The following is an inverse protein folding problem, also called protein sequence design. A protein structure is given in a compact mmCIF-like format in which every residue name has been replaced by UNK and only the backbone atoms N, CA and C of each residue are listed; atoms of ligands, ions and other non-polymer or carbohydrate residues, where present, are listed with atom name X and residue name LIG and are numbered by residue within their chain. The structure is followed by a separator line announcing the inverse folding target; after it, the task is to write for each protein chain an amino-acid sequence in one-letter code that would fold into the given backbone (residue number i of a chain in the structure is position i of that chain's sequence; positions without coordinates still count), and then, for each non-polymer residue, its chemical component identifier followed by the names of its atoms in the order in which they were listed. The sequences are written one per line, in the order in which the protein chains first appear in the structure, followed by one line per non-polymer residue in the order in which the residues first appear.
data_IF_148100229447
#
_entry.id   IF_148100229447
#
_cell.length_a   1.000
_cell.length_b   1.000
_cell.length_c   1.000
_cell.angle_alpha   90.00
_cell.angle_beta   90.00
_cell.angle_gamma   90.00
#
_symmetry.space_group_name_H-M   'P 1'
#
loop_
_entity.id
_entity.type
_entity.pdbx_description
1 polymer ?
#
# COMPACT_ATOMS: atom_id res chain seq x y z
N UNK A 1 -33.31 1.54 -13.00
CA UNK A 1 -33.61 0.56 -11.54
C UNK A 1 -32.10 -0.45 -11.57
N UNK A 2 -31.52 0.48 -10.15
CA UNK A 2 -29.69 0.12 -9.76
C UNK A 2 -30.42 -0.58 -8.62
N UNK A 3 -29.60 -2.19 -8.69
CA UNK A 3 -28.87 -2.96 -7.49
C UNK A 3 -27.66 -2.91 -7.06
N UNK A 4 -27.75 -2.94 -5.72
CA UNK A 4 -26.93 -2.90 -5.12
C UNK A 4 -27.04 -3.22 -3.94
N UNK A 5 -25.46 -3.11 -3.42
CA UNK A 5 -25.08 -4.16 -1.72
C UNK A 5 -24.99 -3.08 -1.08
N UNK A 6 -25.55 -2.81 0.05
CA UNK A 6 -25.05 -2.21 1.58
C UNK A 6 -25.09 -3.44 2.61
N UNK A 7 -24.07 -2.90 3.53
CA UNK A 7 -23.45 -3.94 4.83
C UNK A 7 -24.18 -5.61 4.39
N UNK A 8 -23.86 -5.76 3.81
CA UNK A 8 -24.07 -7.27 3.41
C UNK A 8 -25.55 -7.27 2.19
N UNK A 9 -26.72 -6.68 2.72
CA UNK A 9 -28.11 -7.08 2.09
C UNK A 9 -28.57 -6.05 0.51
N UNK A 10 -29.28 -7.04 0.14
CA UNK A 10 -29.30 -6.80 -1.37
C UNK A 10 -30.42 -5.13 -0.98
N UNK A 11 -30.06 -4.41 -1.93
CA UNK A 11 -31.13 -3.18 -2.20
C UNK A 11 -31.70 -2.97 -3.60
N UNK A 12 -32.41 -2.48 -3.74
CA UNK A 12 -33.02 -1.68 -5.54
C UNK A 12 -33.60 -0.47 -5.22
N UNK A 13 -33.19 0.42 -5.94
CA UNK A 13 -33.87 1.88 -5.88
C UNK A 13 -33.96 2.39 -7.63
N UNK A 14 -34.86 3.13 -7.91
CA UNK A 14 -35.10 3.32 -9.07
C UNK A 14 -34.09 5.19 -9.40
N UNK A 15 -33.24 5.23 -10.18
CA UNK A 15 -32.48 6.20 -10.39
C UNK A 15 -33.43 6.96 -11.78
N UNK A 16 -33.63 8.45 -11.81
CA UNK A 16 -33.81 9.27 -13.02
C UNK A 16 -32.91 9.73 -13.30
N UNK A 17 -32.25 9.71 -14.31
CA UNK A 17 -31.19 10.36 -14.62
C UNK A 17 -31.75 11.47 -15.34
N UNK A 18 -30.73 12.54 -15.04
CA UNK A 18 -31.02 14.14 -15.65
C UNK A 18 -30.32 14.16 -16.76
N UNK A 19 -30.39 14.96 -17.41
CA UNK A 19 -29.85 15.50 -18.71
C UNK A 19 -28.57 16.92 -18.52
N UNK A 20 -27.24 16.55 -19.16
CA UNK A 20 -26.59 17.25 -18.39
C UNK A 20 -26.45 18.78 -20.40
N UNK A 21 -26.16 20.26 -19.77
CA UNK A 21 -26.60 20.95 -20.68
C UNK A 21 -25.76 20.34 -22.18
N UNK A 22 -25.08 19.37 -22.56
CA UNK A 22 -25.03 18.87 -24.13
C UNK A 22 -25.81 17.42 -23.82
N UNK A 23 -27.33 17.26 -23.48
CA UNK A 23 -28.00 16.18 -23.48
C UNK A 23 -27.48 15.21 -22.79
N UNK A 24 -26.34 14.59 -22.88
CA UNK A 24 -26.09 13.65 -22.23
C UNK A 24 -26.82 13.09 -20.52
N UNK A 25 -27.42 12.19 -20.68
CA UNK A 25 -27.93 11.45 -19.38
C UNK A 25 -26.92 10.84 -17.99
N UNK A 26 -27.17 11.68 -17.15
CA UNK A 26 -26.29 11.09 -15.93
C UNK A 26 -27.19 10.80 -15.07
N UNK A 27 -26.78 9.42 -13.91
CA UNK A 27 -27.14 9.19 -13.11
C UNK A 27 -27.17 10.14 -10.92
N UNK A 28 -26.35 10.53 -11.24
CA UNK A 28 -25.87 11.73 -10.54
C UNK A 28 -25.32 10.93 -9.06
N UNK A 29 -24.65 9.27 -9.70
CA UNK A 29 -23.54 9.30 -8.59
C UNK A 29 -22.25 8.63 -8.82
N UNK A 30 -21.41 8.53 -8.19
CA UNK A 30 -20.03 8.30 -8.57
C UNK A 30 -19.62 6.98 -8.31
N UNK A 31 -18.89 6.43 -9.40
CA UNK A 31 -18.97 4.98 -9.15
C UNK A 31 -17.62 4.29 -9.30
N UNK A 32 -16.77 3.98 -8.64
CA UNK A 32 -15.38 3.43 -8.75
C UNK A 32 -15.62 1.99 -9.23
N UNK A 33 -15.06 2.16 -10.35
CA UNK A 33 -14.99 0.18 -11.04
C UNK A 33 -13.54 -0.67 -10.86
N UNK A 34 -12.23 0.62 -9.93
CA UNK A 34 -11.19 0.46 -10.47
C UNK A 34 -10.22 1.18 -9.61
N UNK A 35 -9.05 0.54 -8.82
CA UNK A 35 -8.53 1.38 -7.94
C UNK A 35 -6.97 0.99 -8.25
N UNK A 36 -6.07 2.18 -8.60
CA UNK A 36 -4.41 1.71 -8.36
C UNK A 36 -3.72 2.62 -7.54
N UNK A 37 -2.83 2.05 -6.75
CA UNK A 37 -2.13 2.42 -5.84
C UNK A 37 -0.67 2.35 -5.85
N UNK A 38 0.45 2.75 -5.40
CA UNK A 38 1.85 2.34 -5.30
C UNK A 38 2.03 2.31 -3.71
N UNK A 39 2.01 0.94 -3.87
CA UNK A 39 2.49 0.40 -2.35
C UNK A 39 4.24 -0.27 -2.23
N UNK A 40 4.47 -0.79 -1.55
CA UNK A 40 5.55 -2.28 -1.21
C UNK A 40 5.71 -2.98 -0.69
N UNK A 41 6.00 -4.22 -1.57
CA UNK A 41 6.15 -5.58 -1.37
C UNK A 41 6.82 -5.75 -0.21
N UNK A 42 6.59 -6.85 0.99
CA UNK A 42 7.16 -6.66 2.03
C UNK A 42 8.28 -8.08 2.03
N UNK A 43 7.77 -8.89 1.27
CA UNK A 43 8.30 -10.22 1.21
C UNK A 43 7.60 -11.18 0.19
N UNK A 44 8.62 -11.85 -0.52
CA UNK A 44 8.42 -13.18 -1.44
C UNK A 44 8.99 -14.23 -0.22
N UNK A 45 7.60 -15.20 -0.36
CA UNK A 45 7.71 -16.69 -0.56
C UNK A 45 7.97 -17.62 -2.12
N UNK A 46 9.09 -17.42 -2.75
CA UNK A 46 9.73 -18.22 -3.86
C UNK A 46 9.36 -19.81 -4.01
N UNK A 47 9.21 -20.14 -2.73
CA UNK A 47 9.02 -21.62 -2.53
C UNK A 47 7.54 -21.86 -2.78
N UNK A 48 6.73 -20.95 -2.23
CA UNK A 48 5.49 -21.00 -2.35
C UNK A 48 4.80 -20.64 -3.69
N UNK A 49 5.15 -19.30 -3.73
CA UNK A 49 4.99 -18.53 -5.38
C UNK A 49 4.00 -17.40 -4.59
N UNK A 50 3.91 -16.58 -3.04
CA UNK A 50 3.33 -15.76 -2.83
C UNK A 50 4.40 -14.66 -1.98
N UNK A 51 3.35 -13.86 -2.22
CA UNK A 51 3.97 -12.55 -1.41
C UNK A 51 2.89 -11.81 -0.61
N UNK A 52 3.43 -10.86 0.52
CA UNK A 52 2.92 -9.57 1.40
C UNK A 52 3.23 -8.09 1.13
N UNK A 53 2.31 -7.22 1.11
CA UNK A 53 2.39 -5.97 0.89
C UNK A 53 1.92 -5.72 1.85
N UNK A 54 2.48 -3.95 2.01
CA UNK A 54 1.66 -2.65 2.52
C UNK A 54 1.57 -2.56 4.05
N UNK A 55 1.14 -3.62 4.60
CA UNK A 55 1.20 -3.48 6.06
C UNK A 55 0.20 -2.59 6.45
N UNK A 56 -0.92 -3.18 5.53
CA UNK A 56 -3.12 -1.87 6.14
C UNK A 56 -3.33 -2.14 5.05
N UNK A 57 -4.61 -2.76 4.45
CA UNK A 57 -5.75 -2.64 3.86
C UNK A 57 -5.48 -1.67 2.63
N UNK A 58 -6.06 -1.54 1.91
CA UNK A 58 -6.26 -0.95 0.48
C UNK A 58 -7.30 -0.60 1.09
N UNK A 59 -7.67 0.70 1.25
CA UNK A 59 -8.79 1.39 1.65
C UNK A 59 -9.21 2.19 0.28
N UNK A 60 -10.62 2.91 0.57
CA UNK A 60 -11.10 3.95 -0.49
C UNK A 60 -11.05 5.58 0.32
N UNK A 61 -10.37 6.65 -0.85
CA UNK A 61 -9.58 7.19 -0.43
C UNK A 61 -10.51 8.50 0.23
N UNK A 62 -11.78 8.50 -0.25
CA UNK A 62 -12.84 9.32 0.07
C UNK A 62 -13.91 8.81 1.82
N UNK A 63 -14.00 7.38 1.62
CA UNK A 63 -14.67 6.57 2.92
C UNK A 63 -13.84 6.49 3.55
N UNK A 64 -12.69 6.04 3.53
CA UNK A 64 -11.90 5.49 4.34
C UNK A 64 -11.71 4.09 4.88
N UNK A 65 -13.35 3.23 4.09
CA UNK A 65 -13.50 1.86 4.41
C UNK A 65 -12.78 1.21 3.11
N UNK A 66 -12.38 -0.03 4.10
CA UNK A 66 -11.80 -1.21 3.04
C UNK A 66 -12.23 -1.56 1.72
N UNK A 67 -11.67 -1.39 0.66
CA UNK A 67 -12.05 -1.90 -0.86
C UNK A 67 -12.03 -3.25 -0.43
N UNK A 68 -13.17 -3.78 -1.14
CA UNK A 68 -13.88 -5.12 -1.06
C UNK A 68 -13.02 -5.98 -2.50
N UNK A 69 -12.34 -6.63 -2.29
CA UNK A 69 -11.20 -7.41 -3.28
C UNK A 69 -12.36 -8.12 -4.33
N UNK A 70 -13.15 -8.02 -5.30
CA UNK A 70 -13.24 -8.61 -6.58
C UNK A 70 -11.91 -9.49 -7.38
N UNK A 71 -10.92 -8.96 -7.81
CA UNK A 71 -9.87 -8.88 -8.13
C UNK A 71 -8.75 -7.78 -8.19
N UNK A 72 -7.72 -8.31 -8.19
CA UNK A 72 -6.68 -7.45 -7.90
C UNK A 72 -5.24 -8.34 -8.81
N UNK A 73 -4.40 -7.12 -9.24
CA UNK A 73 -3.46 -7.62 -9.66
C UNK A 73 -1.99 -6.85 -8.98
N UNK A 74 -1.05 -7.66 -8.54
CA UNK A 74 0.04 -6.40 -8.52
C UNK A 74 0.74 -6.38 -9.86
N UNK A 75 1.63 -5.01 -10.01
CA UNK A 75 2.22 -4.76 -10.88
C UNK A 75 3.33 -4.02 -10.84
N UNK A 76 4.42 -4.01 -11.35
CA UNK A 76 5.61 -3.67 -11.30
C UNK A 76 5.87 -2.17 -11.34
N UNK A 77 6.54 -1.29 -10.65
CA UNK A 77 6.64 0.57 -10.65
C UNK A 77 7.72 0.58 -10.70
N UNK A 78 7.95 1.82 -12.11
CA UNK A 78 9.02 2.40 -11.94
C UNK A 78 8.63 3.74 -11.15
N UNK A 79 9.38 4.13 -10.09
CA UNK A 79 9.76 5.65 -8.94
C UNK A 79 9.88 6.43 -9.99
N UNK A 80 9.61 7.42 -10.45
CA UNK A 80 9.67 8.96 -11.77
C UNK A 80 10.18 9.79 -10.37
N UNK A 81 9.30 10.31 -9.23
CA UNK A 81 9.65 11.14 -8.46
C UNK A 81 8.89 10.77 -7.26
N UNK A 82 9.17 11.90 -6.41
CA UNK A 82 8.23 11.77 -4.83
C UNK A 82 7.78 13.34 -4.90
N UNK A 83 6.64 13.90 -4.14
CA UNK A 83 6.11 14.53 -3.92
C UNK A 83 6.51 14.88 -2.48
N UNK A 84 7.10 15.85 -1.93
CA UNK A 84 8.19 15.67 -0.54
C UNK A 84 7.00 15.98 0.59
N UNK A 85 7.14 15.18 1.46
CA UNK A 85 5.92 15.05 2.94
C UNK A 85 6.52 16.43 3.84
N UNK A 86 5.83 17.09 4.47
CA UNK A 86 5.81 18.40 5.44
C UNK A 86 5.09 18.10 6.29
N UNK A 87 5.69 18.63 7.76
CA UNK A 87 4.58 18.28 8.92
C UNK A 87 3.36 18.48 8.79
N UNK A 88 2.45 17.86 8.51
CA UNK A 88 0.89 17.77 8.72
C UNK A 88 0.07 17.59 7.31
N UNK A 89 1.14 17.43 6.31
CA UNK A 89 1.09 16.77 5.17
C UNK A 89 1.73 15.46 4.38
N UNK A 90 1.26 14.56 4.51
CA UNK A 90 2.11 13.27 3.75
C UNK A 90 2.54 13.64 2.49
N UNK A 91 3.55 13.05 2.09
CA UNK A 91 4.07 12.87 0.51
C UNK A 91 3.74 11.41 -0.22
N UNK A 92 3.66 11.62 -1.51
CA UNK A 92 3.23 10.34 -1.81
C UNK A 92 4.83 10.05 -3.34
N UNK A 93 5.35 9.18 -3.24
CA UNK A 93 5.57 8.29 -4.79
C UNK A 93 4.55 8.29 -5.89
N UNK A 94 5.33 8.77 -6.67
CA UNK A 94 5.35 8.99 -8.30
C UNK A 94 5.58 7.99 -9.18
N UNK A 95 5.35 6.99 -10.04
CA UNK A 95 5.55 6.09 -10.93
C UNK A 95 4.59 5.76 -12.30
N UNK A 96 5.60 4.97 -12.72
CA UNK A 96 4.80 4.28 -13.85
C UNK A 96 4.67 2.88 -13.96
N UNK A 97 3.42 2.53 -14.14
CA UNK A 97 3.06 0.78 -13.88
C UNK A 97 3.63 0.23 -15.40
N UNK A 98 4.18 -0.84 -14.83
CA UNK A 98 4.57 -1.74 -16.19
C UNK A 98 3.25 -2.63 -17.14
N UNK A 99 3.36 -3.22 -18.51
CA UNK A 99 1.57 -3.55 -18.64
C UNK A 99 1.62 -4.50 -17.88
N UNK A 100 2.73 -5.51 -17.56
CA UNK A 100 2.20 -7.02 -17.44
C UNK A 100 2.09 -7.37 -15.92
N UNK A 101 1.29 -7.95 -15.34
CA UNK A 101 1.27 -8.18 -13.75
C UNK A 101 2.29 -9.17 -13.23
N UNK A 102 2.61 -8.74 -12.30
CA UNK A 102 3.69 -9.90 -11.45
C UNK A 102 2.64 -11.10 -10.73
N UNK A 103 1.63 -10.69 -10.24
CA UNK A 103 0.73 -11.71 -9.36
C UNK A 103 -0.11 -11.53 -9.52
N UNK A 104 -1.38 -12.19 -8.23
CA UNK A 104 -2.67 -11.81 -7.90
C UNK A 104 -2.98 -11.45 -6.44
N UNK A 105 -3.54 -10.49 -6.48
CA UNK A 105 -4.25 -10.10 -4.85
C UNK A 105 -5.33 -11.43 -4.24
N UNK A 106 -5.10 -11.56 -3.87
CA UNK A 106 -5.85 -12.79 -3.02
C UNK A 106 -6.88 -12.22 -1.93
N UNK A 107 -6.04 -11.56 -1.22
CA UNK A 107 -6.68 -10.99 0.40
C UNK A 107 -6.19 -9.48 0.49
N UNK A 108 -7.21 -8.86 0.81
CA UNK A 108 -6.99 -7.20 1.47
C UNK A 108 -7.35 -6.94 2.83
N UNK A 109 -6.67 -6.86 3.65
CA UNK A 109 -7.27 -6.67 5.12
C UNK A 109 -6.60 -6.00 6.58
N UNK A 110 -6.85 -5.78 7.22
CA UNK A 110 -6.05 -4.85 8.10
C UNK A 110 -4.89 -5.15 8.42
N UNK A 111 -4.10 -6.21 7.92
CA UNK A 111 -2.26 -6.94 8.04
C UNK A 111 -2.10 -6.15 6.79
N UNK A 112 -2.43 -6.09 5.81
CA UNK A 112 -2.21 -6.03 4.53
C UNK A 112 -2.36 -6.38 2.95
N UNK A 113 -1.96 -6.61 2.05
CA UNK A 113 -2.37 -7.39 1.03
C UNK A 113 -1.41 -8.12 0.55
N UNK A 114 -2.47 -10.05 0.14
CA UNK A 114 -1.69 -10.95 0.11
C UNK A 114 -2.15 -11.45 -1.39
N UNK A 115 -0.67 -12.28 -1.98
CA UNK A 115 -1.50 -12.75 -3.18
C UNK A 115 -0.45 -13.80 -3.43
N UNK A 116 -0.82 -14.15 -4.75
CA UNK A 116 0.38 -15.20 -5.58
C UNK A 116 1.01 -13.87 -6.07
N UNK A 117 2.58 -14.19 -6.39
CA UNK A 117 3.66 -14.27 -7.20
C UNK A 117 4.19 -14.67 -8.54
N UNK A 118 4.15 -14.22 -8.99
CA UNK A 118 4.73 -15.21 -10.74
C UNK A 118 6.10 -14.56 -11.12
N UNK A 119 6.38 -13.76 -10.30
CA UNK A 119 7.63 -12.79 -10.65
C UNK A 119 9.22 -13.92 -10.35
N UNK A 120 10.12 -13.18 -10.72
CA UNK A 120 11.67 -14.13 -10.03
C UNK A 120 11.77 -13.23 -9.33
N UNK A 121 12.43 -13.50 -8.10
CA UNK A 121 12.59 -12.70 -6.72
C UNK A 121 14.62 -13.69 -6.82
N UNK A 122 15.40 -12.35 -6.58
CA UNK A 122 16.64 -13.22 -6.60
C UNK A 122 17.46 -12.54 -5.47
N UNK A 123 16.33 -11.77 -4.55
CA UNK A 123 17.01 -11.11 -2.96
C UNK A 123 17.46 -12.37 -2.29
N UNK A 124 18.70 -12.36 -1.35
CA UNK A 124 18.81 -12.90 -0.08
C UNK A 124 17.36 -13.25 0.67
N UNK A 125 17.61 -14.64 1.64
CA UNK A 125 15.78 -14.79 2.41
C UNK A 125 16.99 -14.51 4.09
N UNK A 126 16.09 -13.98 4.21
CA UNK A 126 16.90 -12.86 5.78
C UNK A 126 15.51 -14.01 6.80
N UNK A 127 16.46 -13.74 7.87
CA UNK A 127 14.97 -14.59 8.84
C UNK A 127 14.54 -13.58 9.13
N UNK A 128 13.13 -13.77 10.02
CA UNK A 128 11.76 -13.11 10.05
C UNK A 128 12.07 -12.90 11.53
N UNK A 129 12.22 -11.71 11.97
CA UNK A 129 12.21 -11.68 13.85
C UNK A 129 10.69 -11.46 14.02
N UNK A 130 10.98 -12.50 15.46
CA UNK A 130 9.81 -12.10 16.39
C UNK A 130 9.51 -10.85 16.92
N UNK A 131 8.18 -10.72 17.30
CA UNK A 131 8.24 -9.05 17.89
C UNK A 131 9.04 -8.86 19.41
N UNK A 132 9.19 -10.33 20.09
CA UNK A 132 9.83 -9.72 21.02
C UNK A 132 11.56 -9.64 20.58
N UNK A 133 12.09 -10.12 19.70
CA UNK A 133 13.30 -9.95 19.18
C UNK A 133 13.67 -8.48 18.94
N UNK A 134 12.94 -7.78 18.41
CA UNK A 134 12.76 -6.49 18.00
C UNK A 134 13.13 -5.65 19.24
N UNK A 135 14.02 -4.47 19.28
CA UNK A 135 14.51 -3.87 19.97
C UNK A 135 14.55 -2.45 19.41
N UNK A 136 15.05 -1.63 20.35
CA UNK A 136 15.08 -0.27 20.34
C UNK A 136 16.59 0.28 19.87
N UNK A 137 16.72 1.28 18.69
CA UNK A 137 18.35 0.91 18.25
C UNK A 137 18.10 1.79 16.58
N UNK A 138 19.34 1.41 16.14
CA UNK A 138 19.72 1.61 14.48
C UNK A 138 19.02 0.21 13.85
N UNK A 139 18.59 0.67 12.97
CA UNK A 139 17.88 -0.18 11.65
C UNK A 139 18.17 0.53 10.43
N UNK A 140 17.98 -0.16 9.37
CA UNK A 140 17.24 -0.26 7.80
C UNK A 140 15.92 -0.33 7.66
N UNK A 141 15.35 0.86 6.71
CA UNK A 141 13.99 0.99 5.96
C UNK A 141 14.83 0.64 4.49
N UNK A 142 14.36 -0.40 3.98
CA UNK A 142 14.38 -0.83 2.66
C UNK A 142 13.18 -0.52 1.70
N UNK A 143 13.39 0.46 0.96
CA UNK A 143 12.20 1.41 -0.07
C UNK A 143 13.19 1.66 -1.60
N UNK A 144 12.35 1.57 -2.09
CA UNK A 144 12.43 2.55 -3.63
C UNK A 144 12.08 4.31 -3.61
N UNK A 145 12.56 4.85 -3.88
CA UNK A 145 12.13 6.45 -3.89
C UNK A 145 12.56 6.57 -5.52
N UNK A 146 13.40 5.70 -5.90
CA UNK A 146 13.57 6.26 -7.65
C UNK A 146 13.93 4.83 -8.38
N UNK A 147 13.79 5.07 -9.45
CA UNK A 147 13.58 3.48 -10.28
C UNK A 147 12.91 2.27 -9.60
N UNK A 148 13.61 1.06 -9.90
CA UNK A 148 13.02 0.00 -9.55
C UNK A 148 13.39 -1.01 -8.55
N UNK A 149 14.62 -0.36 -7.79
CA UNK A 149 15.49 -1.14 -7.40
C UNK A 149 15.39 -0.44 -5.57
N UNK A 150 15.26 -1.22 -4.51
CA UNK A 150 15.15 -1.14 -3.31
C UNK A 150 16.30 -0.26 -2.08
N UNK A 151 16.69 0.30 -2.09
CA UNK A 151 17.51 1.09 -1.08
C UNK A 151 17.96 0.84 0.22
N UNK A 152 18.92 0.58 1.33
CA UNK A 152 18.63 0.78 2.86
C UNK A 152 18.95 2.28 2.99
N UNK A 153 17.97 2.40 3.61
CA UNK A 153 17.77 3.90 4.68
C UNK A 153 17.65 3.76 5.72
N UNK A 154 19.18 4.51 6.60
CA UNK A 154 19.15 4.46 8.34
C UNK A 154 18.11 4.75 8.83
N UNK A 155 17.64 4.13 10.16
CA UNK A 155 16.48 4.75 10.35
C UNK A 155 16.31 4.70 11.94
N UNK A 156 16.24 5.15 12.71
CA UNK A 156 15.85 4.76 14.62
C UNK A 156 14.79 4.21 14.98
N UNK A 157 14.64 2.63 15.28
CA UNK A 157 13.33 2.31 16.23
C UNK A 157 13.58 2.60 17.43
N UNK A 158 12.65 3.14 17.90
CA UNK A 158 12.66 4.77 19.16
C UNK A 158 12.15 3.99 20.39
N UNK A 159 10.77 3.13 19.77
CA UNK A 159 9.73 2.22 20.80
C UNK A 159 9.52 1.25 19.96
N UNK A 160 9.23 0.06 21.04
CA UNK A 160 9.03 -1.39 20.54
C UNK A 160 7.44 -1.52 21.76
N UNK A 161 6.41 -1.62 21.03
CA UNK A 161 5.00 -1.35 22.14
C UNK A 161 5.05 -2.93 21.75
N UNK A 162 4.46 -3.60 22.30
CA UNK A 162 4.17 -5.25 22.76
C UNK A 162 2.82 -5.38 22.82
N UNK A 163 2.24 -4.31 23.33
CA UNK A 163 0.44 -4.57 24.51
C UNK A 163 0.32 -2.95 23.48
N UNK A 164 -0.63 -3.63 22.16
CA UNK A 164 -0.96 -1.93 22.03
C UNK A 164 -2.77 -2.54 21.80
N UNK A 165 -3.79 -2.09 21.52
CA UNK A 165 -4.91 -1.82 20.96
C UNK A 165 -4.98 -1.99 19.17
N UNK A 166 -3.99 -1.19 18.64
CA UNK A 166 -3.59 -1.62 17.18
C UNK A 166 -2.73 -2.19 16.94
N UNK A 167 -2.73 -3.17 16.14
CA UNK A 167 -1.73 -4.08 16.11
C UNK A 167 -0.92 -4.01 14.49
N UNK A 168 -0.78 -2.33 13.90
CA UNK A 168 -0.31 -1.87 13.13
C UNK A 168 0.60 -0.72 14.01
N UNK A 169 0.87 -0.78 15.17
CA UNK A 169 1.02 0.43 15.27
C UNK A 169 2.34 0.14 17.01
N UNK A 170 3.14 -0.86 16.14
CA UNK A 170 3.95 -1.74 17.07
C UNK A 170 5.10 -1.25 16.82
N UNK A 171 5.88 -0.30 16.52
CA UNK A 171 7.06 0.58 16.23
C UNK A 171 6.60 1.55 16.18
N UNK A 172 7.96 2.90 16.79
CA UNK A 172 8.12 4.03 16.65
C UNK A 172 9.32 4.43 15.67
N UNK A 173 9.27 4.45 14.97
CA UNK A 173 10.74 4.76 14.09
C UNK A 173 10.93 5.91 13.47
N UNK A 174 12.20 6.41 13.61
CA UNK A 174 12.47 8.28 13.08
C UNK A 174 13.43 8.01 11.64
N UNK A 175 13.29 9.02 10.54
CA UNK A 175 14.36 8.61 9.23
C UNK A 175 15.41 9.39 10.19
N UNK A 176 16.66 8.71 10.18
CA UNK A 176 17.79 9.32 10.44
C UNK A 176 18.80 9.70 8.86
N UNK A 177 18.32 9.02 8.26
CA UNK A 177 19.22 9.00 6.68
C UNK A 177 18.90 10.24 6.28
N UNK A 178 20.05 11.17 6.07
CA UNK A 178 20.07 12.43 5.13
C UNK A 178 19.39 11.89 3.64
N UNK A 179 20.01 10.73 2.67
CA UNK A 179 19.73 10.71 1.20
C UNK A 179 17.95 11.07 1.20
N UNK A 180 17.34 9.80 1.99
CA UNK A 180 16.06 9.81 2.11
C UNK A 180 15.13 11.18 3.04
N UNK A 181 15.51 12.13 3.89
CA UNK A 181 15.19 12.74 4.14
C UNK A 181 14.62 13.84 3.07
N UNK A 182 16.10 14.41 2.35
CA UNK A 182 16.50 14.88 1.39
C UNK A 182 15.22 14.53 0.15
N UNK A 183 15.33 13.73 -0.12
CA UNK A 183 14.57 13.24 -1.29
C UNK A 183 12.91 13.13 -0.75
N UNK A 184 12.22 13.24 0.10
CA UNK A 184 11.22 12.65 0.26
C UNK A 184 10.48 13.38 1.47
N UNK A 185 11.74 13.93 2.20
CA UNK A 185 11.23 14.74 3.66
C UNK A 185 10.43 13.78 4.86
N UNK A 186 10.68 12.60 4.49
CA UNK A 186 10.29 11.74 5.71
C UNK A 186 9.75 10.43 4.98
N UNK A 187 8.79 9.47 5.72
CA UNK A 187 8.07 8.56 5.13
C UNK A 187 6.87 9.04 4.35
N UNK A 188 6.68 8.81 3.29
CA UNK A 188 6.08 9.27 2.23
C UNK A 188 4.71 8.12 1.99
N UNK A 189 3.67 8.51 1.14
CA UNK A 189 2.82 7.21 0.73
C UNK A 189 3.22 6.51 -0.64
N UNK A 190 3.34 5.28 -0.32
CA UNK A 190 3.96 4.43 -1.32
C UNK A 190 5.41 3.55 -0.97
N UNK A 191 5.27 4.28 0.42
CA UNK A 191 6.86 2.94 1.45
C UNK A 191 5.68 2.27 2.35
N UNK A 192 4.62 2.26 2.18
CA UNK A 192 3.91 1.41 3.27
C UNK A 192 4.43 -0.36 2.68
N UNK A 193 4.61 -1.03 3.74
CA UNK A 193 4.89 -2.42 3.37
C UNK A 193 6.62 -2.28 3.15
N UNK A 194 7.46 -1.26 3.00
CA UNK A 194 8.83 -1.09 3.43
C UNK A 194 9.22 -2.00 4.27
N UNK A 195 9.86 -3.09 4.33
CA UNK A 195 10.90 -3.65 5.34
C UNK A 195 11.75 -2.94 5.84
N UNK A 196 12.09 -3.20 7.56
CA UNK A 196 12.72 -3.06 7.95
C UNK A 196 13.48 -4.62 8.46
N UNK A 197 15.07 -4.34 8.63
CA UNK A 197 15.97 -5.27 8.58
C UNK A 197 16.83 -4.70 10.00
#
# INVERSE_FOLDING_TARGET
TVVYRRSGARHTATLTPTADENGHYKAGVWVRDSGAGIGTMSFVDPQRGTFAGLGHSISDADTGADLTLLSGEIVPVTITGCIRGAAGSPGELRGEFAAAPAGTVLANDAAGVYGSYTGSCTAPALPVANLQEVTPGEAELWTTVLGTTAQPYTIQVERVTMTGSDPNRNLLIRVTDKRLLDATGGVVQGMSGSPIV
#
